data_IF_156779733121
#
_entry.id   IF_156779733121
#
_cell.length_a   1.000
_cell.length_b   1.000
_cell.length_c   1.000
_cell.angle_alpha   90.00
_cell.angle_beta   90.00
_cell.angle_gamma   90.00
#
_symmetry.space_group_name_H-M   'P 1'
#
loop_
_entity.id
_entity.type
_entity.pdbx_description
1 polymer ?
#
# COMPACT_ATOMS: atom_id res chain seq x y z
N UNK A 1 20.97 1.15 13.61
CA UNK A 1 19.74 1.80 14.07
C UNK A 1 19.07 0.70 14.16
N UNK A 2 18.80 0.40 15.28
CA UNK A 2 17.28 -0.43 15.69
C UNK A 2 16.40 -1.26 14.39
N UNK A 3 16.05 -2.15 14.00
CA UNK A 3 15.61 -2.25 12.86
C UNK A 3 13.76 -2.12 13.00
N UNK A 4 13.61 -2.17 14.44
CA UNK A 4 12.00 -1.89 14.97
C UNK A 4 11.73 -0.92 14.90
N UNK A 5 12.82 0.26 15.28
CA UNK A 5 12.19 1.82 15.22
C UNK A 5 11.93 2.09 13.93
N UNK A 6 12.53 1.57 13.07
CA UNK A 6 12.61 1.82 11.64
C UNK A 6 10.88 1.35 11.15
N UNK A 7 11.12 0.06 11.24
CA UNK A 7 9.89 -1.18 11.46
C UNK A 7 8.30 -0.09 11.51
N UNK A 8 8.42 0.39 13.12
CA UNK A 8 7.42 1.07 13.83
C UNK A 8 6.76 2.43 12.70
N UNK A 9 8.33 3.41 12.57
CA UNK A 9 8.15 4.60 11.94
C UNK A 9 7.35 4.26 10.63
N UNK A 10 8.29 3.30 9.54
CA UNK A 10 7.76 3.39 8.59
C UNK A 10 5.88 2.83 8.16
N UNK A 11 5.93 1.75 9.25
CA UNK A 11 4.27 1.58 9.43
C UNK A 11 3.52 2.62 10.01
N UNK A 12 3.84 3.25 11.39
CA UNK A 12 3.09 4.36 11.56
C UNK A 12 2.79 5.48 10.61
N UNK A 13 4.07 5.61 9.83
CA UNK A 13 4.17 6.62 8.61
C UNK A 13 2.74 6.64 7.76
N UNK A 14 2.62 4.99 6.87
CA UNK A 14 2.16 4.52 6.00
C UNK A 14 0.87 4.55 6.51
N UNK A 15 0.18 3.84 7.72
CA UNK A 15 -1.30 3.46 7.91
C UNK A 15 -1.32 5.16 8.73
N UNK A 16 -1.13 6.12 9.14
CA UNK A 16 -1.21 7.42 9.38
C UNK A 16 -1.44 8.11 8.13
N UNK A 17 -1.15 7.87 7.01
CA UNK A 17 -1.17 8.62 5.71
C UNK A 17 -2.33 8.48 4.89
N UNK A 18 -2.06 6.74 4.92
CA UNK A 18 -3.16 5.95 4.25
C UNK A 18 -4.60 6.72 5.12
N UNK A 19 -4.92 6.72 6.31
CA UNK A 19 -5.65 7.14 7.34
C UNK A 19 -6.32 8.40 6.65
N UNK A 20 -5.09 9.45 6.71
CA UNK A 20 -5.54 10.39 6.06
C UNK A 20 -6.21 11.01 4.90
N UNK A 21 -5.55 10.26 3.80
CA UNK A 21 -6.05 10.09 2.64
C UNK A 21 -7.63 9.82 2.54
N UNK A 22 -7.80 8.53 3.02
CA UNK A 22 -9.14 8.14 3.22
C UNK A 22 -10.09 9.11 3.62
N UNK A 23 -9.92 9.61 4.90
CA UNK A 23 -10.59 10.92 6.02
C UNK A 23 -11.45 11.94 4.89
N UNK A 24 -9.81 12.24 4.04
CA UNK A 24 -10.15 13.39 3.36
C UNK A 24 -10.85 12.88 2.03
N UNK A 25 -10.68 11.82 1.26
CA UNK A 25 -11.36 11.11 0.30
C UNK A 25 -13.44 11.13 0.62
N UNK A 26 -13.45 10.63 2.12
CA UNK A 26 -14.88 10.55 2.49
C UNK A 26 -15.64 11.83 2.46
N UNK A 27 -14.68 12.91 3.55
CA UNK A 27 -15.13 14.52 3.20
C UNK A 27 -15.37 15.19 1.99
N UNK A 28 -14.30 14.96 0.97
CA UNK A 28 -14.93 14.78 -0.89
C UNK A 28 -16.08 14.57 -1.21
N UNK A 29 -15.76 13.44 -1.17
CA UNK A 29 -17.19 12.14 -1.37
C UNK A 29 -18.64 12.87 -0.82
N UNK A 30 -18.55 13.36 0.71
CA UNK A 30 -20.24 13.98 1.20
C UNK A 30 -20.28 15.16 0.22
N UNK A 31 -19.81 15.58 -0.58
CA UNK A 31 -20.27 17.24 -0.93
C UNK A 31 -20.82 16.49 -2.64
N UNK A 32 -20.51 14.94 -3.60
CA UNK A 32 -20.67 15.09 -4.95
C UNK A 32 -21.38 14.25 -5.00
N UNK A 33 -22.43 14.09 -5.83
CA UNK A 33 -23.60 13.26 -6.29
C UNK A 33 -22.59 11.95 -7.08
N UNK A 34 -23.09 10.55 -6.72
CA UNK A 34 -23.02 9.40 -6.78
C UNK A 34 -23.26 8.90 -8.32
N UNK A 35 -22.42 8.50 -9.43
CA UNK A 35 -22.62 6.93 -9.91
C UNK A 35 -20.58 7.43 -10.64
N UNK A 36 -19.78 6.39 -9.76
CA UNK A 36 -18.11 6.25 -10.60
C UNK A 36 -18.42 5.03 -11.00
N UNK A 37 -18.16 4.99 -12.54
CA UNK A 37 -18.17 3.72 -13.39
C UNK A 37 -16.57 3.17 -13.26
N UNK A 38 -15.87 2.43 -12.57
CA UNK A 38 -14.36 2.20 -11.96
C UNK A 38 -14.03 1.45 -13.11
N UNK A 39 -13.71 2.00 -14.41
CA UNK A 39 -12.97 1.38 -15.14
C UNK A 39 -11.58 2.00 -15.49
N UNK A 40 -10.52 1.46 -15.98
CA UNK A 40 -9.35 1.67 -15.62
C UNK A 40 -9.01 3.12 -16.88
N UNK A 41 -9.86 2.97 -17.54
CA UNK A 41 -9.78 4.55 -18.56
C UNK A 41 -10.00 5.54 -17.65
N UNK A 42 -11.08 5.26 -16.67
CA UNK A 42 -11.38 6.53 -15.65
C UNK A 42 -10.48 7.25 -14.62
N UNK A 43 -9.76 5.50 -14.75
CA UNK A 43 -8.40 6.12 -13.29
C UNK A 43 -7.66 6.45 -13.83
N UNK A 44 -7.29 6.76 -15.17
CA UNK A 44 -5.83 6.82 -16.50
C UNK A 44 -5.58 8.33 -16.81
N UNK A 45 -7.51 8.45 -17.08
CA UNK A 45 -7.56 9.70 -17.58
C UNK A 45 -8.39 11.13 -16.05
N UNK A 46 -7.85 10.70 -15.02
CA UNK A 46 -7.56 11.36 -13.86
C UNK A 46 -9.00 11.53 -13.63
N UNK A 47 -10.24 11.05 -13.85
CA UNK A 47 -11.59 11.44 -13.45
C UNK A 47 -12.03 10.36 -12.33
N UNK A 48 -11.49 9.98 -11.71
CA UNK A 48 -11.45 8.99 -10.35
C UNK A 48 -10.77 10.25 -9.36
N UNK A 49 -9.80 10.97 -9.55
CA UNK A 49 -9.05 11.82 -8.37
C UNK A 49 -10.41 12.94 -8.12
N UNK A 50 -10.88 13.56 -9.23
CA UNK A 50 -11.97 14.15 -9.06
C UNK A 50 -12.68 14.81 -7.82
N UNK A 51 -13.27 13.52 -6.94
CA UNK A 51 -14.37 13.48 -6.60
C UNK A 51 -14.36 12.41 -5.32
N UNK A 52 -13.17 12.88 -4.77
CA UNK A 52 -12.61 12.39 -3.38
C UNK A 52 -12.88 10.13 -3.18
N UNK A 53 -13.32 9.69 -4.16
CA UNK A 53 -13.25 8.21 -4.32
C UNK A 53 -11.61 7.97 -4.58
N UNK A 54 -11.13 8.83 -5.34
CA UNK A 54 -9.71 8.63 -5.94
C UNK A 54 -8.67 8.33 -4.31
N UNK A 55 -8.72 9.79 -3.57
CA UNK A 55 -8.22 9.24 -2.56
C UNK A 55 -8.87 8.03 -1.27
N UNK A 56 -9.64 7.77 -1.75
CA UNK A 56 -9.91 6.20 -0.88
C UNK A 56 -9.31 5.24 -1.06
N UNK A 57 -8.82 4.77 -2.80
CA UNK A 57 -8.45 4.25 -3.14
C UNK A 57 -6.76 4.13 -3.43
N UNK A 58 -6.38 5.51 -2.85
CA UNK A 58 -4.77 6.22 -3.14
C UNK A 58 -4.93 5.22 -1.90
N UNK A 59 -5.56 5.46 -0.63
CA UNK A 59 -5.02 5.48 1.22
C UNK A 59 -4.46 3.95 1.08
N UNK A 60 -6.30 3.02 0.96
CA UNK A 60 -6.10 2.02 0.74
C UNK A 60 -4.37 1.43 0.10
N UNK A 61 -4.35 1.49 -0.96
CA UNK A 61 -3.27 1.22 -1.49
C UNK A 61 -1.73 1.73 -0.81
N UNK A 62 -2.00 2.41 -0.36
CA UNK A 62 -0.88 2.66 0.74
C UNK A 62 -0.83 2.26 1.65
N UNK A 63 -1.66 1.55 2.11
CA UNK A 63 -1.99 0.89 3.33
C UNK A 63 -1.52 -0.71 3.33
N UNK A 64 -2.08 -1.55 1.52
CA UNK A 64 -1.49 -2.68 1.26
C UNK A 64 0.00 -2.51 1.07
N UNK A 65 0.59 -0.89 0.39
CA UNK A 65 1.96 -1.42 -0.02
C UNK A 65 2.77 -1.06 1.80
N UNK A 66 2.42 -0.50 2.23
CA UNK A 66 3.26 -0.13 3.49
C UNK A 66 3.54 -1.73 4.31
N UNK A 67 3.01 -2.54 4.65
CA UNK A 67 3.74 -3.65 4.88
C UNK A 67 4.59 -4.78 3.71
N UNK A 68 4.75 -3.89 2.55
CA UNK A 68 5.33 -4.68 1.33
C UNK A 68 6.85 -4.17 1.52
N UNK A 69 6.55 -2.53 1.60
CA UNK A 69 7.53 -1.74 1.98
C UNK A 69 8.97 -1.76 2.98
N UNK A 70 7.86 -2.82 4.26
CA UNK A 70 8.61 -2.97 5.38
C UNK A 70 9.42 -4.24 5.32
N UNK A 71 8.82 -5.17 4.29
CA UNK A 71 9.20 -6.70 4.13
C UNK A 71 10.61 -6.39 3.51
N UNK A 72 10.41 -5.36 2.02
CA UNK A 72 11.85 -4.74 1.63
C UNK A 72 13.02 -4.10 2.18
N UNK A 73 12.17 -3.11 2.95
CA UNK A 73 13.48 -2.45 3.95
C UNK A 73 14.21 -4.01 4.54
N UNK A 74 13.31 -4.88 5.38
CA UNK A 74 14.45 -6.36 6.40
C UNK A 74 14.70 -6.57 5.31
N UNK A 75 14.64 -6.85 4.04
CA UNK A 75 14.94 -7.81 2.97
C UNK A 75 16.51 -7.52 3.10
N UNK A 76 16.43 -5.88 2.63
CA UNK A 76 17.77 -5.82 2.32
C UNK A 76 18.38 -4.94 3.45
N UNK A 77 18.30 -5.45 4.77
CA UNK A 77 18.57 -4.78 6.06
C UNK A 77 19.04 -6.38 6.42
N UNK A 78 19.03 -7.40 6.19
CA UNK A 78 19.48 -8.80 6.69
C UNK A 78 20.00 -9.37 5.74
N UNK A 79 20.15 -8.52 4.27
CA UNK A 79 21.43 -8.88 3.32
C UNK A 79 22.36 -8.71 3.68
N UNK A 80 22.68 -7.53 4.13
CA UNK A 80 24.19 -6.67 4.62
C UNK A 80 24.01 -7.05 6.15
N UNK A 81 23.39 -7.85 6.75
CA UNK A 81 23.90 -8.79 8.56
C UNK A 81 24.56 -9.74 8.26
N UNK A 82 24.99 -10.25 9.34
CA UNK A 82 25.51 -11.83 9.48
C UNK A 82 24.23 -13.16 9.39
N UNK A 83 22.59 -12.18 9.57
CA UNK A 83 21.87 -13.07 9.05
C UNK A 83 20.83 -13.06 8.20
N UNK A 84 21.61 -13.64 7.13
CA UNK A 84 21.32 -13.42 5.73
C UNK A 84 20.28 -14.49 5.84
N UNK A 85 19.94 -15.35 6.51
CA UNK A 85 18.66 -16.56 5.56
C UNK A 85 17.36 -15.42 6.29
N UNK A 86 17.36 -14.40 7.16
CA UNK A 86 16.05 -13.99 7.22
C UNK A 86 15.85 -12.84 6.00
N UNK A 87 16.72 -12.69 5.11
CA UNK A 87 16.73 -11.88 3.74
C UNK A 87 15.78 -12.49 2.91
N UNK A 88 15.82 -14.06 3.12
CA UNK A 88 15.50 -15.26 1.79
C UNK A 88 13.95 -15.12 2.02
N UNK A 89 13.99 -15.18 3.97
CA UNK A 89 12.75 -15.42 4.08
C UNK A 89 11.56 -14.22 4.01
N UNK A 90 11.89 -12.88 3.89
CA UNK A 90 11.80 -11.52 3.56
C UNK A 90 11.27 -12.06 2.28
N UNK A 91 11.86 -12.18 1.44
CA UNK A 91 11.65 -12.27 0.07
C UNK A 91 10.58 -13.46 -0.55
N UNK A 92 10.65 -14.26 0.23
CA UNK A 92 9.46 -15.23 -0.21
C UNK A 92 8.20 -14.84 0.27
N UNK A 93 8.15 -14.28 1.56
CA UNK A 93 6.88 -13.18 1.88
C UNK A 93 6.49 -12.53 0.46
N UNK A 94 6.90 -11.84 0.06
CA UNK A 94 7.55 -10.95 -1.26
C UNK A 94 6.47 -11.60 -2.21
N UNK A 95 7.24 -12.65 -2.57
CA UNK A 95 6.78 -13.62 -3.56
C UNK A 95 5.59 -14.52 -3.69
N UNK A 96 5.16 -14.47 -2.34
CA UNK A 96 3.68 -15.04 -1.67
C UNK A 96 2.69 -14.26 -2.03
N UNK A 97 2.93 -13.03 -1.35
CA UNK A 97 2.08 -11.82 -1.45
C UNK A 97 1.98 -11.69 -3.16
N UNK A 98 2.95 -11.52 -3.89
CA UNK A 98 2.59 -11.46 -5.51
C UNK A 98 1.88 -12.63 -6.07
N UNK A 99 2.17 -13.70 -5.95
CA UNK A 99 1.28 -14.80 -6.15
C UNK A 99 -0.03 -14.85 -5.47
N UNK A 100 -0.57 -14.28 -4.46
CA UNK A 100 -2.21 -14.71 -3.98
C UNK A 100 -2.48 -13.16 -4.80
N UNK A 101 -1.99 -12.09 -5.33
CA UNK A 101 -2.73 -11.01 -6.01
C UNK A 101 -2.74 -11.35 -7.42
N UNK A 102 -1.69 -12.02 -7.81
CA UNK A 102 -2.12 -12.41 -8.95
C UNK A 102 -3.11 -13.58 -9.21
N UNK A 103 -3.03 -14.40 -8.49
CA UNK A 103 -4.34 -15.18 -8.42
C UNK A 103 -5.95 -15.11 -8.30
N UNK A 104 -5.84 -14.19 -7.58
CA UNK A 104 -7.12 -12.91 -7.65
C UNK A 104 -7.18 -12.29 -8.75
N UNK A 105 -6.44 -11.86 -9.50
CA UNK A 105 -6.65 -10.91 -10.63
C UNK A 105 -6.99 -12.28 -11.83
N UNK A 106 -6.55 -13.66 -12.32
CA UNK A 106 -6.72 -14.34 -12.73
C UNK A 106 -8.00 -15.35 -12.48
N UNK A 107 -8.56 -15.17 -11.71
CA UNK A 107 -10.28 -15.51 -11.42
C UNK A 107 -11.51 -14.33 -11.74
#
# INVERSE_FOLDING_TARGET
MMPEKTVSKVMRSGLSLGLLLMLAGVLLSLTGSHEVNLTMENFLNGKLMTKGVGLLYLGTLLMILTPVAVLIFLAFYYAFSDTKKYSVYCLIMIAVLIIVVLMRFSL
#
